data_IF_539231357376
#
_entry.id   IF_539231357376
#
_cell.length_a   1.000
_cell.length_b   1.000
_cell.length_c   1.000
_cell.angle_alpha   90.00
_cell.angle_beta   90.00
_cell.angle_gamma   90.00
#
_symmetry.space_group_name_H-M   'P 1'
#
loop_
_entity.id
_entity.type
_entity.pdbx_description
1 polymer ?
#
# COMPACT_ATOMS: atom_id res chain seq x y z
N UNK A 1 26.42 71.36 23.60
CA UNK A 1 25.14 71.26 23.96
C UNK A 1 24.77 69.30 23.60
N UNK A 2 24.36 68.86 24.42
CA UNK A 2 24.17 67.49 23.89
C UNK A 2 22.76 67.23 23.99
N UNK A 3 21.91 66.60 22.89
CA UNK A 3 20.82 65.85 23.14
C UNK A 3 20.45 65.08 21.50
N UNK A 4 21.21 63.77 21.10
CA UNK A 4 20.57 62.21 21.27
C UNK A 4 19.57 62.11 20.17
N UNK A 5 20.28 61.49 19.37
CA UNK A 5 19.28 60.34 18.35
C UNK A 5 18.31 59.68 18.98
N UNK A 6 17.18 60.23 18.33
CA UNK A 6 16.14 59.37 18.32
C UNK A 6 15.10 59.47 17.38
N UNK A 7 15.62 58.16 16.30
CA UNK A 7 14.54 57.66 15.53
C UNK A 7 14.95 56.36 14.83
N UNK A 8 15.11 55.65 15.80
CA UNK A 8 15.84 54.16 15.52
C UNK A 8 14.19 53.62 16.19
N UNK A 9 13.21 53.00 15.80
CA UNK A 9 12.11 52.92 15.99
C UNK A 9 10.82 52.96 14.84
N UNK A 10 10.44 53.20 13.87
CA UNK A 10 9.63 52.54 13.27
C UNK A 10 9.81 51.69 11.91
N UNK A 11 9.19 51.10 12.47
CA UNK A 11 9.02 50.15 11.32
C UNK A 11 9.64 48.40 10.78
N UNK A 12 10.60 48.09 11.44
CA UNK A 12 10.92 46.79 11.62
C UNK A 12 9.74 45.91 11.67
N UNK A 13 8.73 46.33 10.82
CA UNK A 13 6.80 45.39 11.19
C UNK A 13 6.59 44.85 9.75
N UNK A 14 7.71 44.78 9.25
CA UNK A 14 7.46 44.25 7.91
C UNK A 14 7.94 42.54 7.54
N UNK A 15 8.70 42.44 8.85
CA UNK A 15 8.62 41.17 8.99
C UNK A 15 8.28 40.01 9.81
N UNK A 16 7.02 40.50 10.17
CA UNK A 16 5.89 39.36 10.84
C UNK A 16 5.38 38.43 10.17
N UNK A 17 5.92 37.45 9.76
CA UNK A 17 4.87 36.37 9.58
C UNK A 17 3.50 36.06 8.80
N UNK A 18 4.16 36.61 7.19
CA UNK A 18 3.20 35.25 6.71
C UNK A 18 4.28 34.38 6.57
N UNK A 19 4.63 33.66 7.58
CA UNK A 19 4.29 31.83 7.62
C UNK A 19 3.05 32.17 7.48
N UNK A 20 2.86 32.02 6.03
CA UNK A 20 1.21 30.33 5.52
C UNK A 20 1.82 29.73 6.11
N UNK A 21 0.93 29.05 7.49
CA UNK A 21 1.36 28.00 8.40
C UNK A 21 -0.25 27.64 7.50
N UNK A 22 0.76 26.81 6.78
CA UNK A 22 -0.30 25.36 5.85
C UNK A 22 -1.31 24.89 6.99
N UNK A 23 -2.49 25.30 6.80
CA UNK A 23 -3.99 24.96 7.39
C UNK A 23 -4.22 23.73 7.04
N UNK A 24 -3.41 22.80 6.06
CA UNK A 24 -3.69 21.38 5.99
C UNK A 24 -3.40 20.73 7.17
N UNK A 25 -4.25 19.70 7.40
CA UNK A 25 -3.97 18.80 8.89
C UNK A 25 -2.72 18.42 8.26
N UNK A 26 -1.58 18.64 9.55
CA UNK A 26 -0.37 17.81 9.19
C UNK A 26 -0.84 16.43 8.92
N UNK A 27 -0.69 15.41 8.38
CA UNK A 27 -0.65 14.16 7.80
C UNK A 27 -1.93 13.49 8.42
N UNK A 28 -3.10 13.25 7.48
CA UNK A 28 -4.11 12.48 7.29
C UNK A 28 -3.49 11.40 8.14
N UNK A 29 -4.34 10.40 9.02
CA UNK A 29 -4.28 9.03 9.10
C UNK A 29 -3.81 8.59 7.60
N UNK A 30 -2.86 7.43 7.70
CA UNK A 30 -2.80 7.12 6.39
C UNK A 30 -2.32 5.68 6.55
N UNK A 31 -3.62 5.04 6.01
CA UNK A 31 -4.13 3.53 6.03
C UNK A 31 -3.80 3.23 4.60
N UNK A 32 -3.34 1.79 3.79
CA UNK A 32 -2.97 1.50 3.07
C UNK A 32 -3.79 0.41 3.23
N UNK A 33 -4.87 0.39 1.74
CA UNK A 33 -6.18 -0.87 1.19
C UNK A 33 -5.63 -1.31 -0.02
N UNK A 34 -5.40 -2.76 -0.26
CA UNK A 34 -5.56 -3.49 -1.13
C UNK A 34 -6.96 -3.75 -1.82
N UNK A 35 -6.68 -3.77 -3.06
CA UNK A 35 -8.26 -3.93 -4.02
C UNK A 35 -7.87 -5.12 -4.77
N UNK A 36 -8.59 -6.28 -4.46
CA UNK A 36 -8.35 -7.67 -5.94
C UNK A 36 -9.53 -7.45 -6.80
N UNK A 37 -8.97 -7.40 -7.55
CA UNK A 37 -9.57 -6.53 -8.98
C UNK A 37 -9.18 -7.56 -10.06
N UNK A 38 -8.87 -9.34 -10.00
CA UNK A 38 -9.22 -10.26 -10.61
C UNK A 38 -9.48 -11.51 -9.87
N UNK A 39 -10.13 -12.69 -10.63
CA UNK A 39 -10.10 -13.53 -9.90
C UNK A 39 -9.35 -14.71 -9.96
N UNK A 40 -8.92 -15.59 -8.92
CA UNK A 40 -7.66 -16.66 -8.57
C UNK A 40 -7.72 -17.44 -9.61
N UNK A 41 -8.63 -17.62 -10.92
CA UNK A 41 -8.69 -18.43 -11.49
C UNK A 41 -7.34 -17.77 -13.03
N UNK A 42 -7.45 -16.74 -12.95
CA UNK A 42 -6.57 -15.80 -13.67
C UNK A 42 -5.05 -16.21 -13.26
N UNK A 43 -5.15 -16.55 -11.77
CA UNK A 43 -3.44 -16.92 -11.26
C UNK A 43 -2.63 -18.19 -11.84
N UNK A 44 -3.63 -18.82 -12.07
CA UNK A 44 -3.14 -19.98 -13.03
C UNK A 44 -3.97 -21.39 -12.03
N UNK A 45 -2.99 -22.55 -12.29
CA UNK A 45 -3.09 -24.15 -11.53
C UNK A 45 -3.54 -24.42 -9.87
N UNK A 46 -4.48 -23.53 -9.37
CA UNK A 46 -5.02 -23.39 -8.14
C UNK A 46 -4.36 -23.82 -6.97
N UNK A 47 -2.97 -23.25 -6.71
CA UNK A 47 -2.36 -23.40 -5.94
C UNK A 47 -1.16 -22.30 -5.39
N UNK A 48 -1.67 -21.16 -5.60
CA UNK A 48 -0.72 -20.48 -5.32
C UNK A 48 -1.49 -19.53 -4.40
N UNK A 49 -0.40 -18.34 -3.94
CA UNK A 49 -0.66 -17.65 -2.68
C UNK A 49 -0.18 -15.80 -3.06
N UNK A 50 -1.01 -14.76 -3.05
CA UNK A 50 -0.66 -13.78 -3.15
C UNK A 50 0.24 -13.21 -1.76
N UNK A 51 1.36 -12.60 -1.35
CA UNK A 51 2.04 -12.41 -0.74
C UNK A 51 2.15 -10.45 -1.14
N UNK A 52 1.38 -9.61 -0.21
CA UNK A 52 1.54 -8.54 -0.35
C UNK A 52 2.30 -7.77 0.47
N UNK A 53 3.26 -7.28 0.60
CA UNK A 53 4.34 -6.26 1.38
C UNK A 53 4.15 -5.33 1.31
N UNK A 54 3.77 -4.24 2.22
CA UNK A 54 3.95 -2.85 2.65
C UNK A 54 4.93 -2.75 3.26
N UNK A 55 6.78 -1.81 2.81
CA UNK A 55 7.69 -1.73 3.48
C UNK A 55 7.35 -0.15 3.54
N UNK A 56 6.67 0.04 4.67
CA UNK A 56 6.94 1.78 5.39
C UNK A 56 7.94 2.37 6.29
N UNK A 57 8.45 3.68 5.49
CA UNK A 57 9.83 4.48 6.53
C UNK A 57 9.57 3.98 7.99
N UNK A 58 10.70 3.51 8.88
CA UNK A 58 10.46 3.58 10.15
C UNK A 58 9.78 2.41 10.87
N UNK A 59 9.11 1.39 10.17
CA UNK A 59 8.26 0.59 10.37
C UNK A 59 8.54 -1.28 9.98
N UNK A 60 8.57 -2.12 10.91
CA UNK A 60 8.76 -3.55 9.95
C UNK A 60 7.21 -3.65 8.92
N UNK A 61 7.77 -4.52 7.74
CA UNK A 61 7.23 -5.06 6.64
C UNK A 61 5.97 -5.42 7.73
N UNK A 62 4.92 -4.85 6.64
CA UNK A 62 3.28 -5.32 6.85
C UNK A 62 3.36 -6.95 6.16
N UNK A 63 3.03 -7.75 6.05
CA UNK A 63 2.89 -8.80 5.71
C UNK A 63 1.28 -9.32 5.18
N UNK A 64 0.37 -9.02 4.14
CA UNK A 64 -0.48 -10.14 4.21
C UNK A 64 -0.33 -11.48 3.01
N UNK A 65 -0.80 -12.31 3.41
CA UNK A 65 -1.05 -13.44 2.42
C UNK A 65 -2.73 -13.93 2.39
N UNK A 66 -2.70 -14.05 0.87
CA UNK A 66 -4.41 -14.01 0.12
C UNK A 66 -3.84 -15.39 -0.57
N UNK A 67 -4.91 -16.79 -0.37
CA UNK A 67 -4.67 -17.57 -0.39
C UNK A 67 -5.84 -17.87 -1.43
N UNK A 68 -5.57 -19.02 -2.76
CA UNK A 68 -6.52 -18.54 -4.22
C UNK A 68 -7.66 -20.07 -4.45
N UNK A 69 -7.30 -20.93 -3.06
CA UNK A 69 -8.35 -21.95 -2.01
C UNK A 69 -8.71 -22.24 -1.34
N UNK A 70 -10.13 -23.23 -1.62
CA UNK A 70 -10.74 -24.21 0.08
C UNK A 70 -9.97 -24.28 1.05
N UNK A 71 -10.43 -23.41 2.31
CA UNK A 71 -10.31 -23.56 3.15
C UNK A 71 -9.47 -25.24 4.12
N UNK A 72 -10.58 -26.22 3.51
CA UNK A 72 -10.02 -27.37 3.49
C UNK A 72 -8.63 -27.68 3.31
N UNK A 73 -8.61 -27.84 1.84
CA UNK A 73 -7.07 -27.30 1.58
C UNK A 73 -6.14 -26.60 2.26
N UNK A 74 -6.13 -25.78 2.25
CA UNK A 74 -5.23 -24.82 2.58
C UNK A 74 -4.20 -24.99 4.27
N UNK A 75 -4.86 -26.12 4.82
CA UNK A 75 -4.16 -26.86 6.20
C UNK A 75 -2.67 -27.19 6.22
N UNK A 76 -2.60 -27.83 4.94
CA UNK A 76 -0.83 -28.14 4.28
C UNK A 76 -0.13 -26.91 4.16
N UNK A 77 -0.38 -25.71 3.72
CA UNK A 77 0.16 -24.31 3.60
C UNK A 77 0.61 -23.39 4.41
N UNK A 78 -0.92 -23.44 5.34
CA UNK A 78 -0.98 -22.61 6.82
C UNK A 78 0.34 -23.48 7.66
N UNK A 79 0.43 -24.56 7.41
CA UNK A 79 1.14 -25.21 8.42
C UNK A 79 3.20 -25.08 7.85
N UNK A 80 2.74 -25.25 6.67
CA UNK A 80 4.57 -25.02 5.95
C UNK A 80 4.72 -24.07 6.22
N UNK A 81 4.13 -22.40 5.80
CA UNK A 81 4.60 -21.39 6.15
C UNK A 81 4.35 -20.82 7.96
N UNK A 82 4.26 -21.73 8.57
CA UNK A 82 3.82 -21.29 10.35
C UNK A 82 3.01 -20.48 10.22
N UNK A 83 1.91 -19.97 9.69
CA UNK A 83 0.68 -19.23 9.92
C UNK A 83 -0.30 -19.58 10.84
N UNK A 84 -1.43 -18.93 11.03
CA UNK A 84 -2.86 -19.40 11.54
C UNK A 84 -3.88 -19.71 10.13
N UNK A 85 -5.11 -20.13 10.46
CA UNK A 85 -6.12 -20.22 9.58
C UNK A 85 -6.77 -18.08 9.34
N UNK A 86 -6.52 -17.55 10.51
CA UNK A 86 -7.29 -16.52 11.17
C UNK A 86 -5.88 -15.58 10.48
N UNK A 87 -4.77 -15.81 10.09
CA UNK A 87 -4.01 -14.74 9.70
C UNK A 87 -3.68 -15.27 8.12
N UNK A 88 -4.47 -15.41 7.50
CA UNK A 88 -4.66 -15.99 6.34
C UNK A 88 -5.91 -15.48 5.67
N UNK A 89 -5.92 -14.97 4.73
CA UNK A 89 -7.09 -14.71 3.80
C UNK A 89 -7.58 -15.03 2.55
N UNK A 90 -8.64 -15.73 2.06
CA UNK A 90 -8.99 -16.47 0.83
C UNK A 90 -9.51 -15.23 -0.09
N UNK A 91 -8.69 -15.30 -0.96
CA UNK A 91 -9.34 -14.80 -2.47
C UNK A 91 -10.58 -14.50 -2.84
N UNK A 92 -11.47 -15.54 -2.92
CA UNK A 92 -13.00 -15.93 -2.82
C UNK A 92 -13.66 -14.93 -2.77
N UNK A 93 -13.48 -14.54 -1.15
CA UNK A 93 -13.93 -13.63 -0.48
C UNK A 93 -13.86 -12.16 -0.82
N UNK A 94 -12.97 -11.93 -0.85
CA UNK A 94 -12.28 -10.69 -1.39
C UNK A 94 -12.45 -10.21 -2.36
N UNK A 95 -11.90 -10.64 -3.65
CA UNK A 95 -11.99 -10.20 -4.88
C UNK A 95 -13.47 -9.65 -5.70
N UNK A 96 -13.31 -8.22 -6.17
CA UNK A 96 -14.36 -7.39 -6.10
C UNK A 96 -15.68 -7.22 -5.54
N UNK A 97 -14.78 -7.56 -3.71
CA UNK A 97 -15.76 -7.02 -3.18
C UNK A 97 -15.53 -5.88 -1.82
N UNK A 98 -14.30 -6.61 -1.45
CA UNK A 98 -14.26 -5.73 -0.35
C UNK A 98 -12.61 -5.20 -0.20
N UNK A 99 -12.23 -4.36 0.74
CA UNK A 99 -10.89 -3.30 0.76
C UNK A 99 -9.94 -4.87 1.56
N UNK A 100 -9.18 -4.84 1.53
CA UNK A 100 -8.22 -5.16 2.65
C UNK A 100 -7.27 -4.37 2.85
N UNK A 101 -7.53 -4.62 4.57
CA UNK A 101 -6.29 -3.08 5.47
C UNK A 101 -5.51 -4.12 5.53
N UNK A 102 -4.23 -3.49 4.62
CA UNK A 102 -2.36 -4.46 4.71
C UNK A 102 -2.06 -3.97 5.64
N UNK A 103 -1.93 -2.52 6.51
CA UNK A 103 -1.25 -2.17 7.70
C UNK A 103 -1.94 -1.82 9.15
N UNK A 104 -3.25 -2.52 9.45
CA UNK A 104 -4.41 -2.69 10.30
C UNK A 104 -4.07 -1.78 11.36
N UNK A 105 -3.65 -0.47 10.91
CA UNK A 105 -3.16 0.74 11.93
C UNK A 105 -3.05 1.73 11.07
N UNK A 106 -3.09 2.97 11.65
CA UNK A 106 -2.57 4.01 10.74
C UNK A 106 -1.51 4.27 11.18
N UNK A 107 -0.80 4.54 9.90
CA UNK A 107 0.67 5.47 9.79
C UNK A 107 0.52 6.73 9.97
N UNK A 108 1.86 7.27 10.24
CA UNK A 108 2.20 8.51 10.16
C UNK A 108 1.98 9.06 8.80
N UNK A 109 0.92 10.25 8.70
CA UNK A 109 1.03 10.80 6.99
C UNK A 109 2.58 11.37 6.74
N UNK A 110 2.90 11.28 5.53
CA UNK A 110 4.01 11.52 4.40
C UNK A 110 5.23 10.80 4.76
N UNK A 111 4.77 9.38 5.36
CA UNK A 111 5.91 8.28 5.11
C UNK A 111 5.88 7.80 4.11
N UNK A 112 7.10 7.48 3.41
CA UNK A 112 7.68 6.92 2.28
C UNK A 112 7.01 5.63 2.89
N UNK A 113 6.67 4.48 1.29
CA UNK A 113 6.10 3.53 1.28
C UNK A 113 6.50 2.94 0.10
N UNK A 114 6.89 1.55 -0.42
CA UNK A 114 6.21 1.06 -1.54
C UNK A 114 5.61 -0.43 -0.94
N UNK A 115 4.92 -0.72 -2.05
CA UNK A 115 3.93 -1.75 -1.99
C UNK A 115 4.58 -2.96 -2.92
N UNK A 116 4.87 -4.38 -2.86
CA UNK A 116 5.12 -5.35 -3.33
C UNK A 116 3.89 -6.44 -3.33
N UNK A 117 3.55 -6.94 -4.67
CA UNK A 117 3.18 -8.32 -5.04
C UNK A 117 3.94 -9.24 -4.90
N UNK A 118 4.20 -10.47 -4.25
CA UNK A 118 4.50 -11.62 -5.22
C UNK A 118 3.71 -12.87 -4.98
N UNK A 119 3.28 -13.21 -5.96
CA UNK A 119 2.87 -14.99 -6.39
C UNK A 119 3.98 -15.78 -6.06
N UNK A 120 3.84 -16.66 -4.76
CA UNK A 120 4.35 -17.38 -4.27
C UNK A 120 3.75 -18.89 -4.96
N UNK A 121 4.96 -19.76 -5.00
CA UNK A 121 4.45 -20.99 -5.89
C UNK A 121 3.84 -21.09 -7.47
N UNK A 122 4.53 -21.87 -8.66
CA UNK A 122 3.75 -21.75 -10.08
C UNK A 122 4.98 -20.70 -10.62
N UNK A 123 4.83 -20.09 -11.92
CA UNK A 123 5.88 -19.14 -12.29
C UNK A 123 5.48 -18.38 -11.25
N UNK A 124 6.89 -17.66 -10.83
CA UNK A 124 6.63 -17.04 -9.52
C UNK A 124 6.99 -15.26 -10.69
N UNK A 125 5.46 -14.16 -10.20
CA UNK A 125 5.36 -13.69 -10.91
C UNK A 125 5.61 -12.18 -9.57
N UNK A 126 6.22 -11.24 -9.79
CA UNK A 126 6.01 -10.13 -9.08
C UNK A 126 5.88 -8.54 -9.25
N UNK A 127 5.24 -7.47 -8.88
CA UNK A 127 5.27 -6.38 -9.46
C UNK A 127 5.02 -5.55 -8.22
N UNK A 128 5.28 -3.97 -8.20
CA UNK A 128 5.91 -2.95 -7.06
C UNK A 128 5.35 -1.68 -7.96
N UNK A 129 4.53 -0.83 -6.60
CA UNK A 129 4.17 0.15 -7.19
C UNK A 129 5.59 0.75 -6.71
N UNK A 130 5.80 1.75 -7.43
CA UNK A 130 6.49 2.96 -6.87
C UNK A 130 7.19 3.48 -6.09
N UNK A 131 7.60 3.67 -4.98
CA UNK A 131 7.95 4.46 -3.55
C UNK A 131 6.96 5.50 -4.11
N UNK A 132 6.11 5.83 -2.83
CA UNK A 132 5.14 7.03 -2.96
C UNK A 132 4.42 7.46 -1.43
N UNK A 133 4.01 8.54 -0.60
CA UNK A 133 3.84 8.97 0.01
C UNK A 133 2.47 8.89 0.46
N UNK A 134 2.30 7.89 1.50
CA UNK A 134 0.88 8.32 2.14
C UNK A 134 0.62 9.60 3.03
N UNK A 135 -0.90 10.09 1.94
CA UNK A 135 -1.55 11.27 2.16
C UNK A 135 -2.86 11.14 2.98
N UNK A 136 -3.01 10.23 4.14
CA UNK A 136 -4.94 9.33 3.73
C UNK A 136 -4.65 7.91 3.74
N UNK A 137 -5.99 7.98 3.16
CA UNK A 137 -6.57 6.38 3.02
C UNK A 137 -5.49 6.30 1.17
N UNK A 138 -5.12 5.29 1.13
CA UNK A 138 -4.35 5.04 -0.10
C UNK A 138 -5.01 3.47 -0.17
N UNK A 139 -5.29 3.84 -1.95
CA UNK A 139 -5.77 2.20 -2.49
C UNK A 139 -4.81 1.69 -3.35
N UNK A 140 -4.17 0.44 -3.45
CA UNK A 140 -3.58 -0.48 -4.20
C UNK A 140 -4.43 -0.91 -4.80
N UNK A 141 -4.71 -1.52 -6.21
CA UNK A 141 -5.19 -2.65 -6.81
C UNK A 141 -3.98 -3.46 -7.49
N UNK A 142 -4.58 -4.89 -7.43
CA UNK A 142 -3.62 -5.92 -7.43
C UNK A 142 -4.72 -6.67 -8.16
N UNK A 143 -3.93 -6.73 -9.60
CA UNK A 143 -4.90 -8.05 -10.61
C UNK A 143 -4.51 -8.36 -11.71
N UNK A 144 -4.13 -9.04 -12.74
CA UNK A 144 -3.93 -9.75 -13.81
C UNK A 144 -4.58 -9.12 -15.17
N UNK A 145 -3.37 -9.05 -15.67
CA UNK A 145 -3.47 -7.88 -17.01
C UNK A 145 -3.14 -9.20 -18.20
N UNK A 146 -4.23 -9.46 -18.87
CA UNK A 146 -3.79 -10.55 -20.19
C UNK A 146 -3.65 -9.66 -21.19
N UNK A 147 -2.15 -9.88 -21.71
CA UNK A 147 -1.71 -9.56 -22.99
C UNK A 147 -1.79 -10.19 -24.33
N UNK A 148 -2.95 -9.64 -24.88
CA UNK A 148 -3.26 -11.23 -26.15
C UNK A 148 -2.72 -10.76 -27.42
N UNK A 149 -1.29 -9.87 -27.61
CA UNK A 149 -1.12 -9.72 -28.49
C UNK A 149 -0.13 -11.39 -29.17
N UNK A 150 -0.18 -12.43 -28.26
CA UNK A 150 0.29 -13.37 -29.48
C UNK A 150 -0.42 -14.80 -29.04
N UNK A 151 -0.63 -15.56 -29.74
CA UNK A 151 -1.19 -16.63 -29.45
C UNK A 151 -1.17 -17.31 -28.29
N UNK A 152 -1.94 -17.93 -27.19
CA UNK A 152 -1.67 -18.60 -26.39
C UNK A 152 -1.81 -17.68 -24.97
N UNK A 153 -1.81 -16.13 -25.05
CA UNK A 153 -2.15 -14.87 -24.17
C UNK A 153 -1.20 -15.22 -22.80
N UNK A 154 -0.33 -14.50 -22.25
CA UNK A 154 0.77 -14.32 -21.48
C UNK A 154 -0.47 -13.45 -19.97
N UNK A 155 -0.67 -14.24 -19.18
CA UNK A 155 -1.29 -13.44 -17.88
C UNK A 155 -0.12 -12.66 -17.21
N UNK A 156 -0.48 -11.79 -17.20
CA UNK A 156 1.02 -11.07 -16.16
C UNK A 156 0.11 -10.19 -14.80
N UNK A 157 0.38 -10.28 -13.55
CA UNK A 157 0.06 -9.82 -12.40
C UNK A 157 0.90 -8.45 -12.50
N UNK A 158 -0.18 -7.75 -12.10
CA UNK A 158 0.40 -6.31 -11.77
C UNK A 158 -0.18 -5.75 -10.68
N UNK A 159 0.48 -4.68 -9.80
CA UNK A 159 -0.16 -3.48 -9.10
C UNK A 159 -0.39 -2.21 -9.17
N UNK A 160 -0.63 -1.72 -9.11
CA UNK A 160 -1.08 0.25 -9.10
C UNK A 160 -1.82 1.04 -8.33
N UNK A 161 -1.44 2.10 -7.66
CA UNK A 161 -1.95 3.17 -6.92
C UNK A 161 -3.40 3.28 -7.62
N UNK A 162 -4.27 3.88 -6.93
CA UNK A 162 -5.48 4.17 -7.27
C UNK A 162 -6.15 5.49 -6.66
N UNK A 163 -6.43 6.52 -6.90
CA UNK A 163 -6.75 7.34 -6.20
C UNK A 163 -8.13 7.60 -6.04
#
# INVERSE_FOLDING_TARGET
MRKTAFLLGVSFLFLISNCTRSTAPLYRDGRIFAKLDSPPELAGDGRRYLTITAEVEGYEPFVTRIFDFDWDRAGEYVNELGITKADALNWNDYYGKKLIDLTGRELKGGSEVEVTVRQTRGHSQSASVPIFRVDGKTIVRVYYATSVVMPGGVTQLRIERIQ
#
